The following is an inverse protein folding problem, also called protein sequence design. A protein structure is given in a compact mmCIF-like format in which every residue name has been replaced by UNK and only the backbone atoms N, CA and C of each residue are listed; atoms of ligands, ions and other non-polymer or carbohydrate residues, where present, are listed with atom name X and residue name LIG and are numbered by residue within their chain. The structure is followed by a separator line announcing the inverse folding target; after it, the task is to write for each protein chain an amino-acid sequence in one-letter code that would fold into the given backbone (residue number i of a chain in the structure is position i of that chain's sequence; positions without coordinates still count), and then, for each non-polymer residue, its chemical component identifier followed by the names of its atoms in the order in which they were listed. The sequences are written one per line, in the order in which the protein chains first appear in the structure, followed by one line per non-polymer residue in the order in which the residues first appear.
data_IF_116498566872
#
_entry.id   IF_116498566872
#
_cell.length_a   1.000
_cell.length_b   1.000
_cell.length_c   1.000
_cell.angle_alpha   90.00
_cell.angle_beta   90.00
_cell.angle_gamma   90.00
#
_symmetry.space_group_name_H-M   'P 1'
#
loop_
_entity.id
_entity.type
_entity.pdbx_description
1 polymer ?
#
# COMPACT_ATOMS: atom_id res chain seq x y z
N UNK A 1 64.67 52.36 2.72
CA UNK A 1 66.11 50.94 2.56
C UNK A 1 64.69 50.13 2.08
N UNK A 2 65.24 48.92 1.63
CA UNK A 2 64.41 48.09 1.29
C UNK A 2 65.27 46.84 1.38
N UNK A 3 64.44 45.85 1.93
CA UNK A 3 65.13 44.34 2.02
C UNK A 3 64.18 43.28 1.46
N UNK A 4 64.73 42.01 1.01
CA UNK A 4 64.02 41.49 0.35
C UNK A 4 63.10 40.32 1.16
N UNK A 5 62.20 40.10 0.57
CA UNK A 5 61.50 38.47 0.08
C UNK A 5 61.98 37.80 0.65
N UNK A 6 61.60 36.84 1.59
CA UNK A 6 61.37 35.47 1.69
C UNK A 6 59.94 34.91 1.38
N UNK A 7 59.67 33.99 0.45
CA UNK A 7 58.40 32.98 -0.20
C UNK A 7 58.38 32.31 1.21
N UNK A 8 57.21 31.84 1.09
CA UNK A 8 56.52 30.23 2.34
C UNK A 8 55.20 30.31 1.62
N UNK A 9 55.66 28.67 1.63
CA UNK A 9 54.47 27.68 0.58
C UNK A 9 53.15 28.27 1.48
N UNK A 10 51.99 28.10 0.69
CA UNK A 10 50.49 27.49 0.49
C UNK A 10 50.70 26.46 1.46
N UNK A 11 49.63 26.49 2.60
CA UNK A 11 48.86 24.85 2.87
C UNK A 11 47.01 25.35 2.71
N UNK A 12 46.80 25.08 1.77
CA UNK A 12 44.94 24.93 1.45
C UNK A 12 44.83 24.01 2.66
N UNK A 13 44.30 24.52 3.76
CA UNK A 13 43.28 23.52 4.72
C UNK A 13 41.98 23.83 3.62
N UNK A 14 41.50 22.76 2.94
CA UNK A 14 40.22 22.53 2.71
C UNK A 14 39.67 21.64 3.51
N UNK A 15 39.14 22.51 4.69
CA UNK A 15 38.26 21.57 5.50
C UNK A 15 37.36 20.51 4.69
N UNK A 16 37.27 19.43 4.04
CA UNK A 16 36.13 18.58 3.97
C UNK A 16 35.25 17.85 5.18
N UNK A 17 34.54 18.93 5.29
CA UNK A 17 33.17 18.12 5.99
C UNK A 17 32.77 16.86 5.61
N UNK A 18 33.31 15.75 5.76
CA UNK A 18 32.74 14.22 5.77
C UNK A 18 31.05 14.31 6.40
N UNK A 19 30.37 15.01 6.28
CA UNK A 19 28.91 14.55 6.33
C UNK A 19 28.93 13.24 6.45
N UNK A 20 28.96 12.84 7.66
CA UNK A 20 28.74 11.04 7.76
C UNK A 20 27.33 11.52 8.20
N UNK A 21 26.75 11.65 6.92
CA UNK A 21 25.15 11.75 7.07
C UNK A 21 24.82 9.84 7.26
N UNK A 22 24.02 9.93 8.61
CA UNK A 22 23.71 8.74 9.05
C UNK A 22 23.04 8.30 8.14
N UNK A 23 23.07 7.45 7.01
CA UNK A 23 22.23 6.57 6.40
C UNK A 23 21.78 6.25 7.37
N UNK A 24 20.42 6.71 7.73
CA UNK A 24 19.35 6.15 8.37
C UNK A 24 19.01 4.54 7.24
N UNK A 25 19.35 3.25 8.09
CA UNK A 25 18.97 2.23 7.45
C UNK A 25 17.19 2.75 7.17
N UNK A 26 16.83 2.81 6.17
CA UNK A 26 15.41 2.90 5.88
C UNK A 26 15.26 1.68 6.16
N UNK A 27 14.28 1.29 7.86
CA UNK A 27 13.40 0.03 7.62
C UNK A 27 12.64 -0.49 6.48
N UNK A 28 12.92 -1.01 5.25
CA UNK A 28 11.79 -1.50 4.51
C UNK A 28 10.48 -0.96 4.51
N UNK A 29 10.42 -0.05 4.53
CA UNK A 29 8.97 0.36 4.71
C UNK A 29 7.82 -0.79 4.58
N UNK A 30 6.97 -1.91 5.07
CA UNK A 30 5.93 -2.34 5.06
C UNK A 30 5.27 -1.75 3.96
N UNK A 31 4.90 -0.39 3.96
CA UNK A 31 3.96 0.41 2.96
C UNK A 31 4.45 1.06 2.08
N UNK A 32 3.74 1.32 0.53
CA UNK A 32 4.41 2.94 0.25
C UNK A 32 3.76 4.11 0.75
N UNK A 33 4.31 5.31 0.90
CA UNK A 33 3.65 6.31 1.18
C UNK A 33 2.88 6.93 0.00
N UNK A 34 1.99 7.51 -0.09
CA UNK A 34 0.76 7.98 -1.24
C UNK A 34 1.56 9.19 -1.39
N UNK A 35 1.89 9.96 -3.03
CA UNK A 35 2.42 10.73 -3.14
C UNK A 35 1.18 11.32 -3.88
N UNK A 36 -0.13 10.58 -4.29
CA UNK A 36 -1.02 10.95 -5.06
C UNK A 36 -1.90 10.20 -5.65
N UNK A 37 -3.19 10.44 -5.39
CA UNK A 37 -4.39 9.73 -5.33
C UNK A 37 -5.62 10.63 -6.74
N UNK A 38 -6.04 9.93 -7.51
CA UNK A 38 -7.22 10.29 -8.46
C UNK A 38 -8.29 9.05 -8.60
N UNK A 39 -9.09 9.59 -8.20
CA UNK A 39 -10.28 8.63 -8.59
C UNK A 39 -11.54 9.57 -8.98
N UNK A 40 -11.97 8.66 -10.22
CA UNK A 40 -12.78 9.03 -10.96
C UNK A 40 -14.18 8.01 -11.10
N UNK A 41 -15.24 8.29 -10.21
CA UNK A 41 -16.56 7.74 -10.84
C UNK A 41 -17.16 8.09 -12.21
N UNK A 42 -17.41 6.86 -13.08
CA UNK A 42 -17.87 6.71 -14.50
C UNK A 42 -18.73 6.40 -13.85
N UNK A 43 -20.03 6.91 -14.56
CA UNK A 43 -21.71 6.33 -14.69
C UNK A 43 -22.00 5.79 -15.80
N UNK A 44 -22.34 4.90 -16.25
CA UNK A 44 -23.85 4.62 -17.53
C UNK A 44 -24.75 4.13 -17.29
N UNK A 45 -25.64 4.72 -17.23
CA UNK A 45 -27.26 4.39 -17.12
C UNK A 45 -27.06 4.11 -15.24
N UNK A 46 -27.21 2.85 -14.88
CA UNK A 46 -27.49 2.87 -13.14
C UNK A 46 -26.26 2.34 -12.63
N UNK A 47 -25.23 1.40 -13.93
CA UNK A 47 -24.08 1.44 -12.89
C UNK A 47 -23.10 2.64 -12.96
N UNK A 48 -22.31 2.53 -11.91
CA UNK A 48 -21.43 3.14 -11.64
C UNK A 48 -20.23 2.49 -11.24
N UNK A 49 -18.90 2.76 -12.00
CA UNK A 49 -17.74 2.28 -12.09
C UNK A 49 -16.51 3.72 -11.58
N UNK A 50 -16.15 2.43 -10.63
CA UNK A 50 -14.94 3.30 -10.04
C UNK A 50 -13.08 2.88 -10.93
N UNK A 51 -12.47 4.22 -10.87
CA UNK A 51 -11.31 4.00 -11.54
C UNK A 51 -10.41 4.87 -10.47
N UNK A 52 -9.39 4.18 -10.14
CA UNK A 52 -8.21 4.77 -9.39
C UNK A 52 -7.01 4.83 -9.81
N UNK A 53 -5.95 6.10 -9.68
CA UNK A 53 -4.72 6.02 -9.98
C UNK A 53 -4.26 6.58 -8.53
N UNK A 54 -3.36 5.81 -8.14
CA UNK A 54 -2.22 6.17 -7.01
C UNK A 54 -0.63 5.75 -7.17
N UNK A 55 0.17 7.32 -6.68
CA UNK A 55 1.00 7.66 -6.94
C UNK A 55 1.93 7.29 -5.63
N UNK A 56 3.22 6.53 -5.72
CA UNK A 56 3.48 6.22 -4.26
C UNK A 56 4.68 6.86 -4.40
N UNK A 57 5.38 7.31 -3.01
CA UNK A 57 6.75 7.51 -3.11
C UNK A 57 7.86 6.98 -3.75
N UNK A 58 8.07 5.59 -3.97
CA UNK A 58 8.98 4.70 -4.43
C UNK A 58 8.28 3.41 -4.90
N UNK A 59 9.38 2.60 -6.16
CA UNK A 59 8.39 1.68 -6.52
C UNK A 59 7.59 0.97 -6.44
N UNK A 60 6.91 0.55 -6.50
CA UNK A 60 5.67 -0.61 -6.10
C UNK A 60 6.18 -2.09 -6.25
N UNK A 61 6.43 -2.97 -4.98
CA UNK A 61 6.85 -4.25 -5.37
C UNK A 61 5.98 -5.25 -6.05
N UNK A 62 6.40 -5.90 -7.06
CA UNK A 62 5.59 -6.76 -7.33
C UNK A 62 5.88 -7.69 -7.15
N UNK A 63 7.20 -8.41 -7.18
CA UNK A 63 7.70 -9.38 -7.04
C UNK A 63 7.63 -10.57 -6.07
N UNK A 64 6.37 -10.31 -5.04
CA UNK A 64 5.97 -11.30 -3.60
C UNK A 64 6.28 -10.88 -2.55
N UNK A 65 7.55 -10.12 -2.56
CA UNK A 65 8.31 -10.24 -1.50
C UNK A 65 8.35 -9.30 -0.56
N UNK A 66 7.30 -8.34 -0.36
CA UNK A 66 7.01 -7.09 0.35
C UNK A 66 5.60 -7.31 1.12
N UNK A 67 5.25 -8.52 1.02
CA UNK A 67 3.76 -8.90 2.21
C UNK A 67 2.90 -8.34 1.65
N UNK A 68 1.58 -8.28 2.02
CA UNK A 68 0.22 -8.15 1.97
C UNK A 68 0.34 -6.46 2.10
N UNK A 69 0.04 -5.52 0.72
CA UNK A 69 -0.59 -4.24 1.62
C UNK A 69 -0.93 -3.73 0.40
N UNK A 70 -2.08 -2.56 0.36
CA UNK A 70 -3.03 -2.44 -0.27
C UNK A 70 -3.56 -0.49 -0.02
N UNK A 71 -4.25 -0.04 -0.50
CA UNK A 71 -4.81 0.95 -0.55
C UNK A 71 -5.92 1.29 -0.91
N UNK A 72 -6.75 0.97 0.77
CA UNK A 72 -7.81 1.12 1.10
C UNK A 72 -8.78 2.68 0.52
N UNK A 73 -9.84 1.83 -0.44
CA UNK A 73 -11.19 2.84 -0.02
C UNK A 73 -12.10 2.52 1.31
N UNK A 74 -11.97 3.49 2.14
CA UNK A 74 -12.83 3.45 3.02
C UNK A 74 -14.20 4.18 2.09
N UNK A 75 -15.24 2.97 2.48
CA UNK A 75 -16.57 3.29 2.00
C UNK A 75 -17.42 2.90 3.47
N UNK A 76 -18.38 3.69 3.56
CA UNK A 76 -19.36 3.45 4.76
C UNK A 76 -18.92 3.38 5.75
N UNK A 77 -17.82 4.52 6.36
CA UNK A 77 -17.39 4.39 7.72
C UNK A 77 -16.24 3.30 7.92
N UNK A 78 -15.18 2.70 6.96
CA UNK A 78 -14.26 2.23 6.79
C UNK A 78 -14.79 0.78 6.83
N UNK A 79 -16.04 0.17 6.22
CA UNK A 79 -16.83 -1.55 6.83
C UNK A 79 -16.26 -2.06 5.51
N UNK A 80 -15.35 -1.35 4.26
CA UNK A 80 -15.02 -2.29 2.97
C UNK A 80 -13.63 -1.58 2.68
N UNK A 81 -12.44 -2.54 1.82
CA UNK A 81 -11.39 -2.15 1.36
C UNK A 81 -11.09 -2.54 -0.09
N UNK A 82 -11.27 -2.02 -0.61
CA UNK A 82 -10.17 -2.39 -1.97
C UNK A 82 -8.67 -3.04 -1.75
N UNK A 83 -8.11 -3.65 -1.91
CA UNK A 83 -6.80 -4.26 -1.69
C UNK A 83 -5.82 -4.43 -3.17
N UNK A 84 -4.99 -4.00 -2.70
CA UNK A 84 -4.28 -4.86 -3.99
C UNK A 84 -2.40 -5.13 -3.30
N UNK A 85 -2.25 -6.65 -3.87
CA UNK A 85 -1.58 -6.92 -3.03
C UNK A 85 -0.20 -7.94 -3.39
N UNK A 86 0.31 -8.11 -2.60
CA UNK A 86 2.06 -9.30 -3.63
C UNK A 86 1.64 -10.40 -1.86
N UNK A 87 0.83 -11.52 -1.71
CA UNK A 87 1.05 -12.57 -0.67
C UNK A 87 1.72 -13.49 -1.64
N UNK A 88 2.84 -13.88 -2.13
CA UNK A 88 3.60 -15.58 -2.04
C UNK A 88 3.95 -15.51 -0.39
N UNK A 89 3.52 -16.80 0.05
CA UNK A 89 3.02 -18.00 -0.48
C UNK A 89 1.86 -18.33 -0.23
N UNK A 90 0.74 -17.19 -0.25
CA UNK A 90 -1.01 -17.33 0.01
C UNK A 90 -1.41 -17.56 -1.55
N UNK A 91 -2.16 -18.50 -1.80
CA UNK A 91 -2.86 -18.45 -2.94
C UNK A 91 -4.19 -18.41 -2.78
N UNK A 92 -4.92 -17.07 -2.38
CA UNK A 92 -6.08 -16.98 -2.57
C UNK A 92 -6.72 -16.00 -3.50
N UNK A 93 -6.23 -16.24 -4.88
CA UNK A 93 -7.02 -15.86 -6.04
C UNK A 93 -6.75 -16.16 -6.79
N UNK A 94 -7.77 -16.33 -7.77
CA UNK A 94 -8.03 -17.53 -9.24
C UNK A 94 -7.40 -16.17 -10.20
N UNK A 95 -7.27 -15.15 -9.99
CA UNK A 95 -6.92 -13.77 -10.84
C UNK A 95 -5.33 -13.56 -10.38
N UNK A 96 -4.95 -14.32 -9.80
CA UNK A 96 -3.06 -13.71 -9.63
C UNK A 96 -2.21 -13.33 -10.89
N UNK A 97 -1.14 -12.96 -11.08
CA UNK A 97 -0.38 -12.90 -11.79
C UNK A 97 0.74 -13.81 -11.92
N UNK A 98 0.94 -14.61 -12.66
CA UNK A 98 1.21 -15.54 -12.27
C UNK A 98 2.76 -16.15 -11.97
N UNK A 99 3.79 -14.94 -12.37
CA UNK A 99 5.00 -14.45 -12.02
C UNK A 99 5.33 -13.62 -10.73
N UNK A 100 4.08 -12.79 -10.14
CA UNK A 100 4.24 -11.84 -9.99
C UNK A 100 3.66 -12.08 -8.03
N UNK A 101 2.44 -12.97 -8.37
CA UNK A 101 1.46 -13.63 -7.50
C UNK A 101 0.28 -11.67 -6.91
N UNK A 102 0.72 -10.77 -7.90
CA UNK A 102 -0.06 -9.39 -7.46
C UNK A 102 -1.43 -9.77 -8.13
N UNK A 103 -2.31 -9.10 -7.17
CA UNK A 103 -3.91 -9.15 -7.77
C UNK A 103 -4.95 -8.11 -6.46
N UNK A 104 -5.76 -8.11 -7.02
CA UNK A 104 -6.47 -7.52 -5.66
C UNK A 104 -7.81 -7.77 -5.30
N UNK A 105 -7.82 -7.20 -3.95
CA UNK A 105 -9.16 -7.90 -3.09
C UNK A 105 -10.23 -6.90 -2.74
N UNK A 106 -11.79 -7.31 -2.84
CA UNK A 106 -12.24 -6.30 -1.83
C UNK A 106 -12.75 -7.16 -0.55
N UNK A 107 -12.31 -6.94 0.70
CA UNK A 107 -12.71 -6.99 1.90
C UNK A 107 -13.21 -6.68 3.19
N UNK A 108 -14.17 -7.18 3.41
CA UNK A 108 -14.98 -6.44 4.63
C UNK A 108 -14.01 -6.48 5.64
N UNK A 109 -14.64 -5.18 6.69
CA UNK A 109 -13.73 -4.70 7.64
C UNK A 109 -14.91 -5.10 8.76
N UNK A 110 -13.96 -5.18 10.29
CA UNK A 110 -14.79 -4.91 11.47
C UNK A 110 -13.70 -4.22 12.44
N UNK A 111 -14.42 -3.78 13.83
CA UNK A 111 -13.57 -2.90 14.79
C UNK A 111 -13.01 -4.03 15.49
N UNK A 112 -11.71 -4.08 15.50
CA UNK A 112 -10.88 -4.70 15.81
C UNK A 112 -10.78 -6.04 17.41
N UNK A 113 -10.76 -7.01 17.26
CA UNK A 113 -11.13 -7.87 18.58
C UNK A 113 -9.44 -7.64 19.08
N UNK A 114 -9.55 -8.42 20.50
CA UNK A 114 -8.23 -8.25 21.06
C UNK A 114 -7.25 -8.90 20.73
N UNK A 115 -7.42 -9.71 19.58
CA UNK A 115 -6.33 -10.27 18.83
C UNK A 115 -5.21 -9.38 17.93
N UNK A 116 -6.43 -8.58 17.72
CA UNK A 116 -5.76 -6.97 16.63
C UNK A 116 -5.65 -6.14 17.68
N UNK A 117 -5.14 -5.82 18.83
CA UNK A 117 -4.83 -4.97 19.74
C UNK A 117 -3.90 -3.83 19.07
N UNK A 118 -4.73 -2.33 19.05
CA UNK A 118 -4.03 -1.61 18.39
C UNK A 118 -3.94 -1.57 16.72
N UNK A 119 -4.38 -2.17 16.32
CA UNK A 119 -4.74 -2.27 15.31
C UNK A 119 -6.03 -1.02 14.60
N UNK A 120 -5.99 -0.70 13.79
CA UNK A 120 -7.52 0.93 12.73
C UNK A 120 -8.79 -1.02 12.75
N UNK A 121 -8.50 -1.55 11.79
CA UNK A 121 -9.36 -2.28 11.85
C UNK A 121 -9.21 -3.85 11.56
N UNK A 122 -9.88 -4.94 11.56
CA UNK A 122 -9.56 -6.60 11.43
C UNK A 122 -10.56 -6.59 10.09
N UNK A 123 -10.25 -7.75 9.39
CA UNK A 123 -10.89 -8.11 8.56
C UNK A 123 -11.59 -9.03 8.77
N UNK A 124 -13.03 -8.99 8.68
CA UNK A 124 -14.06 -9.93 8.55
C UNK A 124 -13.95 -10.79 7.60
N UNK A 125 -12.40 -11.72 8.19
CA UNK A 125 -13.12 -13.08 7.04
C UNK A 125 -14.21 -14.10 6.86
N UNK A 126 -14.92 -13.74 8.04
CA UNK A 126 -16.04 -15.07 7.53
C UNK A 126 -17.24 -13.96 6.25
N UNK A 127 -17.32 -12.93 6.47
CA UNK A 127 -17.71 -11.57 5.54
C UNK A 127 -17.18 -12.03 4.42
N UNK A 128 -15.96 -11.58 4.33
CA UNK A 128 -15.07 -11.61 3.03
C UNK A 128 -15.24 -12.63 2.42
N UNK A 129 -15.53 -14.16 2.90
CA UNK A 129 -15.22 -15.04 2.44
C UNK A 129 -16.98 -15.51 1.68
N UNK A 130 -17.96 -14.80 1.92
CA UNK A 130 -19.15 -14.44 1.09
C UNK A 130 -19.12 -13.50 0.38
N UNK A 131 -18.37 -12.43 0.19
CA UNK A 131 -18.37 -11.59 -0.67
C UNK A 131 -17.86 -11.71 -2.09
N UNK A 132 -18.99 -11.23 -2.81
CA UNK A 132 -18.52 -11.87 -4.50
C UNK A 132 -17.40 -11.39 -4.87
N UNK A 133 -17.34 -10.14 -4.51
CA UNK A 133 -16.46 -9.28 -4.99
C UNK A 133 -14.98 -9.97 -4.52
N UNK A 134 -15.19 -10.25 -3.45
CA UNK A 134 -13.72 -10.94 -2.72
C UNK A 134 -12.81 -10.75 -3.91
N UNK A 135 -12.62 -11.47 -4.93
CA UNK A 135 -11.81 -12.49 -5.29
C UNK A 135 -12.54 -12.01 -7.23
N UNK A 136 -12.50 -10.60 -7.14
CA UNK A 136 -13.29 -9.80 -8.64
C UNK A 136 -11.72 -9.91 -9.57
N UNK A 137 -12.13 -10.03 -10.63
CA UNK A 137 -11.36 -9.96 -11.86
C UNK A 137 -11.18 -8.31 -12.32
N UNK A 138 -10.18 -7.33 -11.53
CA UNK A 138 -10.61 -6.21 -11.91
C UNK A 138 -9.08 -5.69 -12.73
N UNK A 139 -9.46 -5.06 -13.40
CA UNK A 139 -8.13 -4.60 -14.71
C UNK A 139 -7.67 -3.38 -13.81
N UNK A 140 -6.25 -4.36 -13.63
CA UNK A 140 -5.24 -3.38 -12.77
C UNK A 140 -3.86 -2.98 -13.71
N UNK A 141 -2.86 -2.51 -13.34
CA UNK A 141 -1.66 -2.09 -13.40
C UNK A 141 -0.52 -1.69 -12.42
N UNK A 142 0.59 -2.10 -12.61
CA UNK A 142 1.54 -1.38 -12.16
C UNK A 142 2.67 -1.25 -12.95
N UNK A 143 3.18 0.43 -12.68
CA UNK A 143 4.63 0.65 -13.46
C UNK A 143 5.00 1.05 -12.52
N UNK A 144 6.38 0.81 -12.18
CA UNK A 144 7.21 1.81 -11.56
C UNK A 144 6.38 2.26 -9.86
N UNK A 145 6.38 3.64 -9.81
CA UNK A 145 5.26 3.70 -8.48
C UNK A 145 4.31 4.28 -8.70
N UNK A 146 3.52 3.58 -10.16
CA UNK A 146 2.35 3.95 -9.83
C UNK A 146 1.27 2.83 -9.95
N UNK A 147 0.28 2.74 -9.87
CA UNK A 147 -0.63 1.92 -9.61
C UNK A 147 -2.17 2.38 -9.98
N UNK A 148 -2.42 1.57 -11.24
CA UNK A 148 -4.29 2.01 -11.83
C UNK A 148 -5.11 0.59 -11.48
N UNK A 149 -6.07 0.79 -11.07
CA UNK A 149 -7.30 -0.09 -11.14
C UNK A 149 -8.80 0.52 -11.82
N UNK A 150 -8.92 -0.12 -12.45
CA UNK A 150 -10.22 0.44 -13.43
C UNK A 150 -11.26 -0.47 -13.40
N UNK A 151 -12.71 -0.48 -13.73
CA UNK A 151 -13.96 -0.86 -13.97
C UNK A 151 -13.96 -1.69 -12.58
N UNK A 152 -13.62 -0.83 -11.72
CA UNK A 152 -14.37 -1.51 -10.23
C UNK A 152 -15.63 -1.28 -9.96
N UNK A 153 -16.79 -1.93 -10.01
CA UNK A 153 -18.04 -1.58 -9.94
C UNK A 153 -18.65 -0.93 -8.13
N UNK A 154 -19.10 0.09 -8.32
CA UNK A 154 -19.40 0.77 -6.76
C UNK A 154 -19.90 0.20 -6.02
N UNK A 155 -21.16 -0.84 -6.39
CA UNK A 155 -21.66 -2.23 -5.80
C UNK A 155 -20.95 -2.91 -5.04
N UNK A 156 -19.83 -3.31 -5.42
CA UNK A 156 -18.77 -4.14 -4.91
C UNK A 156 -18.27 -3.61 -3.50
N UNK A 157 -18.12 -2.07 -3.58
CA UNK A 157 -17.84 -1.23 -1.95
C UNK A 157 -18.54 -1.17 -1.69
N UNK A 158 -20.02 -1.09 -1.08
CA UNK A 158 -21.23 -1.37 -0.47
C UNK A 158 -21.61 -0.26 -0.88
N UNK A 159 -21.68 0.69 -2.46
CA UNK A 159 -22.43 1.55 -2.85
C UNK A 159 -22.53 3.02 -1.94
N UNK A 160 -21.87 2.70 -1.18
CA UNK A 160 -21.34 4.00 -0.30
C UNK A 160 -20.50 5.48 -0.88
N UNK A 161 -19.59 4.88 -2.45
CA UNK A 161 -18.48 6.04 -2.82
C UNK A 161 -17.06 5.97 -2.03
N UNK A 162 -16.53 6.47 -3.00
CA UNK A 162 -14.81 6.90 -1.60
C UNK A 162 -15.18 8.00 -1.36
N UNK A 163 -15.04 7.74 0.15
CA UNK A 163 -14.78 8.53 1.25
C UNK A 163 -13.28 9.40 2.17
N UNK A 164 -12.70 7.95 1.94
CA UNK A 164 -11.44 8.64 1.92
C UNK A 164 -10.38 7.11 1.26
N UNK A 165 -8.73 7.56 1.09
CA UNK A 165 -7.78 6.67 0.40
C UNK A 165 -6.60 6.23 1.29
N UNK A 166 -6.88 5.11 1.36
CA UNK A 166 -5.55 5.40 2.92
C UNK A 166 -4.34 4.03 2.26
N UNK A 167 -3.67 4.12 2.68
CA UNK A 167 -2.44 3.07 2.94
C UNK A 167 -2.67 2.31 3.78
N UNK A 168 -2.55 0.99 3.57
CA UNK A 168 -2.38 0.20 4.90
C UNK A 168 -1.68 -0.66 4.60
N UNK A 169 -1.12 -1.49 5.93
CA UNK A 169 -0.74 -2.91 6.17
C UNK A 169 -1.71 -3.64 6.58
N UNK A 170 -1.21 -4.63 6.55
CA UNK A 170 -2.24 -5.91 6.68
C UNK A 170 -0.78 -6.83 7.96
N UNK A 171 -1.33 -7.43 8.62
CA UNK A 171 -0.93 -8.39 9.64
C UNK A 171 -1.53 -9.32 10.02
N UNK A 172 -1.30 -10.43 8.90
CA UNK A 172 -2.07 -11.93 9.82
C UNK A 172 -1.68 -12.30 11.13
N UNK A 173 -2.11 -13.02 11.72
CA UNK A 173 -2.17 -14.06 12.84
C UNK A 173 -2.93 -15.17 12.46
N UNK A 174 -1.70 -16.43 12.73
CA UNK A 174 -1.90 -17.20 11.92
C UNK A 174 -2.70 -18.52 13.30
N UNK A 175 -3.18 -19.48 12.87
CA UNK A 175 -3.85 -20.87 13.31
C UNK A 175 -2.58 -21.75 13.80
N UNK A 176 -2.84 -22.88 14.41
CA UNK A 176 -1.93 -23.80 14.37
C UNK A 176 -1.67 -24.18 13.26
N UNK A 177 -2.20 -24.39 12.16
CA UNK A 177 -2.24 -24.93 10.86
C UNK A 177 -1.64 -23.97 9.58
N UNK A 178 -1.70 -22.67 10.68
CA UNK A 178 -0.94 -21.91 9.48
C UNK A 178 -1.57 -21.12 8.50
N UNK A 179 -2.77 -21.08 8.96
CA UNK A 179 -3.93 -20.59 8.59
C UNK A 179 -4.12 -19.12 8.60
N UNK A 180 -4.59 -17.97 8.25
CA UNK A 180 -4.98 -16.69 9.14
C UNK A 180 -6.21 -17.01 10.24
N UNK A 181 -5.91 -16.86 11.29
CA UNK A 181 -7.16 -16.54 12.35
C UNK A 181 -7.93 -15.36 12.45
N UNK A 182 -6.88 -14.52 12.01
CA UNK A 182 -6.92 -12.96 11.70
C UNK A 182 -6.00 -12.16 11.17
N UNK A 183 -6.77 -11.06 10.71
CA UNK A 183 -5.47 -10.08 10.19
C UNK A 183 -5.71 -8.48 10.31
N UNK A 184 -5.49 -8.16 11.09
CA UNK A 184 -5.07 -6.96 11.62
C UNK A 184 -4.59 -5.76 10.61
N UNK A 185 -5.19 -4.73 10.44
CA UNK A 185 -5.10 -3.77 8.90
C UNK A 185 -5.10 -2.33 10.26
N UNK A 186 -3.59 -1.86 9.90
CA UNK A 186 -3.56 -0.46 10.50
C UNK A 186 -3.18 0.39 9.38
N UNK A 187 -3.77 1.68 9.42
CA UNK A 187 -3.65 2.28 8.30
C UNK A 187 -2.67 3.21 8.82
N UNK A 188 -1.58 3.50 7.75
CA UNK A 188 0.01 4.08 7.63
C UNK A 188 -0.36 5.55 7.00
N UNK A 189 -1.31 5.73 6.10
CA UNK A 189 -0.90 6.81 5.35
C UNK A 189 -2.11 7.13 4.62
N UNK A 190 -2.81 8.81 4.87
CA UNK A 190 -4.29 9.09 4.54
C UNK A 190 -4.47 10.60 3.09
N UNK A 191 -4.95 10.28 2.29
CA UNK A 191 -5.49 11.26 1.57
C UNK A 191 -6.33 11.53 1.15
#
# INVERSE_FOLDING_TARGET
MKIHLQTLLAVSVTATALIVGNAWAETKADYLSIKKTEVEVKSSGEQKKLELEVETQATIPVDGKSGAFGYAFLTDGGNNALVAVTHLPIDDSSHENPSSGFHTHVLDLMPPTKACEGANFEVDLVNSAKNTAFDADYTWKVEGNELSIKNVPVADLGDAGVETIAAFTLKPLLDEKGKPSNLCVTVVDKN
#
